data_IF_369294640358
#
_entry.id   IF_369294640358
#
_cell.length_a   1.000
_cell.length_b   1.000
_cell.length_c   1.000
_cell.angle_alpha   90.00
_cell.angle_beta   90.00
_cell.angle_gamma   90.00
#
_symmetry.space_group_name_H-M   'P 1'
#
loop_
_entity.id
_entity.type
_entity.pdbx_description
1 polymer ?
#
# COMPACT_ATOMS: atom_id res chain seq x y z
N UNK A 1 13.20 1.77 3.58
CA UNK A 1 12.36 1.37 4.27
C UNK A 1 13.21 0.31 5.00
N UNK A 2 13.29 0.24 6.13
CA UNK A 2 13.91 -0.62 7.15
C UNK A 2 12.90 -1.93 7.99
N UNK A 3 13.56 -2.84 8.60
CA UNK A 3 12.12 -3.48 9.50
C UNK A 3 11.58 -2.86 10.72
N UNK A 4 12.03 -2.09 11.34
CA UNK A 4 11.34 -0.95 12.30
C UNK A 4 10.68 0.15 11.79
N UNK A 5 10.02 0.13 10.46
CA UNK A 5 9.02 0.60 9.90
C UNK A 5 8.01 0.20 9.88
N UNK A 6 7.83 -1.21 9.84
CA UNK A 6 7.01 -1.98 9.92
C UNK A 6 6.61 -2.74 11.26
N UNK A 7 5.28 -2.61 11.33
CA UNK A 7 4.58 -3.18 12.58
C UNK A 7 3.51 -4.26 12.23
N UNK A 8 3.93 -5.57 11.73
CA UNK A 8 2.75 -6.66 11.91
C UNK A 8 1.79 -6.82 11.84
N UNK A 9 2.02 -6.45 13.57
CA UNK A 9 1.28 -6.78 14.61
C UNK A 9 -0.19 -5.67 14.52
N UNK A 10 -0.01 -4.71 13.98
CA UNK A 10 -0.92 -3.74 14.41
C UNK A 10 -1.20 -3.17 12.65
N UNK A 11 -0.65 -3.72 11.86
CA UNK A 11 -0.63 -3.26 10.45
C UNK A 11 -0.34 -2.02 9.87
N UNK A 12 0.26 -1.42 10.38
CA UNK A 12 0.99 0.02 10.33
C UNK A 12 2.43 -0.17 9.48
N UNK A 13 2.85 0.65 8.60
CA UNK A 13 3.74 1.34 7.96
C UNK A 13 4.15 2.21 8.34
N UNK A 14 5.29 2.75 9.15
CA UNK A 14 5.81 4.15 9.08
C UNK A 14 6.68 4.83 7.66
N UNK A 15 6.22 6.16 7.12
CA UNK A 15 6.24 6.20 6.01
C UNK A 15 7.04 7.91 6.64
N UNK A 16 8.27 8.02 7.08
CA UNK A 16 9.07 9.20 7.40
C UNK A 16 10.10 9.86 6.81
N UNK A 17 11.09 8.46 6.19
CA UNK A 17 11.89 9.23 5.87
C UNK A 17 12.10 8.42 4.32
N UNK A 18 13.42 8.67 3.62
CA UNK A 18 13.37 8.17 2.33
C UNK A 18 15.18 7.84 2.41
N UNK A 19 15.66 6.50 1.72
CA UNK A 19 17.21 5.96 1.47
C UNK A 19 17.89 7.17 0.25
N UNK A 20 18.65 7.63 0.00
CA UNK A 20 18.92 8.35 -1.61
C UNK A 20 20.58 7.84 -1.83
N UNK A 21 21.02 8.08 -2.70
CA UNK A 21 22.27 7.92 -3.08
C UNK A 21 22.46 9.00 -4.25
N UNK A 22 23.86 9.74 -4.09
CA UNK A 22 24.37 10.99 -4.62
C UNK A 22 25.21 10.26 -6.00
N UNK A 23 25.26 10.71 -7.08
CA UNK A 23 26.07 10.36 -8.22
C UNK A 23 27.43 9.67 -7.96
N UNK A 24 28.11 10.59 -7.10
CA UNK A 24 29.46 9.79 -6.38
C UNK A 24 29.31 8.44 -5.21
N UNK A 25 28.19 7.56 -5.20
CA UNK A 25 27.79 6.86 -4.56
C UNK A 25 27.82 6.90 -3.28
N UNK A 26 27.48 7.54 -2.58
CA UNK A 26 27.33 8.19 -1.09
C UNK A 26 25.91 8.30 -0.91
N UNK A 27 25.51 6.55 0.16
CA UNK A 27 23.94 6.80 0.84
C UNK A 27 23.93 7.95 1.81
N UNK A 28 22.83 8.37 2.02
CA UNK A 28 22.30 9.02 2.98
C UNK A 28 20.78 8.85 3.10
N UNK A 29 20.33 9.24 4.41
CA UNK A 29 18.83 9.44 5.29
C UNK A 29 18.42 10.64 4.76
N UNK A 30 17.24 11.13 4.11
CA UNK A 30 16.77 12.53 4.72
C UNK A 30 15.01 12.16 4.67
N UNK A 31 14.68 13.03 5.51
CA UNK A 31 13.11 13.39 6.07
C UNK A 31 12.49 13.57 4.35
N UNK A 32 10.85 12.51 4.28
CA UNK A 32 10.04 12.99 3.40
C UNK A 32 10.02 14.26 2.82
N UNK A 33 9.79 14.74 1.46
CA UNK A 33 9.76 15.87 0.64
C UNK A 33 8.79 17.06 1.51
N UNK A 34 7.78 16.82 2.00
CA UNK A 34 7.04 17.49 2.22
C UNK A 34 6.31 16.50 3.76
N UNK A 35 5.59 17.62 4.48
CA UNK A 35 5.32 16.64 5.79
C UNK A 35 3.75 15.84 5.61
N UNK A 36 3.00 15.87 4.55
CA UNK A 36 1.68 15.03 3.91
C UNK A 36 2.54 14.10 3.43
N UNK A 37 3.95 13.68 3.27
CA UNK A 37 4.60 12.53 2.70
C UNK A 37 5.03 11.58 4.08
N UNK A 38 4.79 12.55 5.70
CA UNK A 38 5.24 11.53 7.23
C UNK A 38 4.00 11.03 7.34
N UNK A 39 3.64 10.04 7.32
CA UNK A 39 2.40 8.72 7.31
C UNK A 39 2.21 7.82 7.89
N UNK A 40 1.94 7.32 9.00
CA UNK A 40 1.63 5.84 9.07
C UNK A 40 0.37 4.91 8.26
N UNK A 41 0.71 4.14 7.13
CA UNK A 41 -0.14 3.47 6.36
C UNK A 41 -0.66 2.26 7.28
N UNK A 42 -1.61 2.49 7.06
CA UNK A 42 -2.98 1.18 7.41
C UNK A 42 -2.12 -0.02 6.23
N UNK A 43 -2.34 -1.02 6.65
CA UNK A 43 -1.81 -2.11 5.35
C UNK A 43 -2.96 -3.49 5.93
N UNK A 44 -3.76 -3.66 4.72
CA UNK A 44 -4.64 -5.02 4.39
C UNK A 44 -3.68 -6.50 4.77
N UNK A 45 -4.56 -7.60 4.81
CA UNK A 45 -3.96 -8.81 5.40
C UNK A 45 -3.03 -9.35 4.40
N UNK A 46 -3.37 -9.09 3.45
CA UNK A 46 -2.78 -9.41 1.57
C UNK A 46 -1.32 -8.65 1.75
N UNK A 47 -1.36 -7.42 2.23
CA UNK A 47 -0.13 -6.84 2.11
C UNK A 47 0.60 -7.01 3.23
N UNK A 48 0.57 -7.09 4.56
CA UNK A 48 0.62 -7.66 5.80
C UNK A 48 1.69 -9.12 5.56
N UNK A 49 0.56 -10.07 4.94
CA UNK A 49 1.26 -11.58 4.61
C UNK A 49 2.81 -11.11 3.60
N UNK A 50 2.72 -10.26 2.67
CA UNK A 50 3.97 -10.15 1.31
C UNK A 50 4.69 -9.42 2.24
N UNK A 51 4.70 -8.68 3.30
CA UNK A 51 5.71 -8.22 3.88
C UNK A 51 6.24 -9.22 5.08
N UNK A 52 5.39 -10.04 5.39
CA UNK A 52 6.17 -11.19 6.52
C UNK A 52 6.96 -12.09 5.71
N UNK A 53 6.43 -12.50 4.73
CA UNK A 53 6.95 -13.30 3.69
C UNK A 53 8.73 -12.75 3.30
N UNK A 54 8.62 -11.39 2.38
CA UNK A 54 9.79 -10.55 2.73
C UNK A 54 10.85 -10.44 4.01
N UNK A 55 10.38 -10.31 5.03
CA UNK A 55 11.42 -10.15 5.91
C UNK A 55 11.90 -11.57 6.45
N UNK A 56 10.75 -12.82 6.45
CA UNK A 56 11.48 -14.25 6.10
C UNK A 56 12.22 -14.23 5.52
N UNK A 57 11.96 -14.44 4.33
CA UNK A 57 13.19 -14.77 2.98
C UNK A 57 14.28 -13.49 2.85
N UNK A 58 14.68 -12.74 3.83
CA UNK A 58 15.28 -11.26 3.72
C UNK A 58 16.90 -11.92 3.56
N UNK A 59 17.45 -11.52 2.66
CA UNK A 59 19.21 -12.09 2.60
C UNK A 59 19.66 -11.11 3.80
N UNK A 60 20.26 -11.39 4.77
CA UNK A 60 20.85 -10.36 4.72
C UNK A 60 22.53 -10.27 5.13
N UNK A 61 22.99 -9.27 4.77
CA UNK A 61 24.84 -8.97 4.45
C UNK A 61 25.42 -9.68 5.82
N UNK A 62 26.40 -10.40 5.55
CA UNK A 62 27.46 -10.83 6.87
C UNK A 62 27.69 -9.34 7.67
N UNK A 63 27.85 -8.15 7.28
CA UNK A 63 28.16 -7.13 7.99
C UNK A 63 26.95 -6.08 7.62
N UNK A 64 26.16 -5.68 7.95
CA UNK A 64 25.00 -4.64 7.73
C UNK A 64 25.10 -2.99 8.22
N UNK A 65 25.37 -2.48 6.76
CA UNK A 65 25.90 -0.83 6.92
C UNK A 65 24.92 0.32 7.36
N UNK A 66 25.76 0.37 8.34
CA UNK A 66 24.24 2.21 9.11
C UNK A 66 24.45 2.79 8.35
N UNK A 67 23.79 3.84 7.93
CA UNK A 67 23.92 4.60 7.05
C UNK A 67 22.45 5.91 7.80
N UNK A 68 23.49 6.98 8.64
CA UNK A 68 22.96 7.99 8.90
C UNK A 68 21.98 7.41 10.28
N UNK A 69 22.76 6.42 10.81
CA UNK A 69 21.97 5.55 12.05
C UNK A 69 21.03 4.65 11.76
N UNK A 70 20.44 4.54 10.32
CA UNK A 70 19.53 3.54 9.62
C UNK A 70 20.10 2.02 9.80
N UNK A 71 19.66 1.29 10.25
CA UNK A 71 20.37 -0.31 9.34
C UNK A 71 18.82 -1.18 9.66
N UNK A 72 19.08 -2.43 9.38
CA UNK A 72 18.39 -3.12 8.73
C UNK A 72 17.19 -3.04 7.88
N UNK A 73 17.88 -2.19 6.38
CA UNK A 73 17.01 -2.58 5.05
C UNK A 73 16.78 -3.27 5.02
N UNK A 74 15.39 -3.82 4.38
CA UNK A 74 14.64 -4.79 3.93
C UNK A 74 15.29 -5.37 2.77
N UNK A 75 15.73 -5.13 1.54
CA UNK A 75 16.60 -5.13 0.61
C UNK A 75 17.81 -4.81 0.30
N UNK A 76 18.86 -5.61 -0.13
CA UNK A 76 20.75 -5.43 -0.31
C UNK A 76 20.67 -5.57 -1.46
N UNK A 77 21.92 -4.83 -1.83
CA UNK A 77 22.50 -5.46 -3.54
C UNK A 77 23.22 -6.75 -3.46
N UNK A 78 24.39 -7.55 -4.33
CA UNK A 78 24.96 -8.32 -4.11
C UNK A 78 26.26 -7.87 -3.14
N UNK A 79 26.58 -6.27 -3.23
CA UNK A 79 27.65 -6.04 -2.07
C UNK A 79 27.07 -5.85 -0.50
N UNK A 80 25.75 -6.15 -0.71
CA UNK A 80 25.34 -5.10 1.29
C UNK A 80 25.06 -4.38 0.93
N UNK A 81 24.82 -3.49 -0.31
CA UNK A 81 24.22 -1.94 0.02
C UNK A 81 22.53 -1.96 -0.25
N UNK A 82 22.38 -1.55 0.82
CA UNK A 82 20.98 -0.93 0.67
C UNK A 82 20.43 -0.47 -0.77
N UNK A 83 19.23 -0.95 -1.36
CA UNK A 83 18.55 -0.81 -2.64
C UNK A 83 17.98 0.84 -2.55
N UNK A 84 18.06 1.35 -3.71
CA UNK A 84 17.57 2.83 -3.68
C UNK A 84 16.40 2.58 -4.72
N UNK A 85 15.67 4.02 -5.12
CA UNK A 85 14.53 3.86 -5.89
C UNK A 85 15.15 3.41 -7.28
N UNK A 86 16.10 3.95 -7.84
CA UNK A 86 16.47 3.62 -9.37
C UNK A 86 17.22 1.90 -9.08
N UNK A 87 17.43 1.37 -8.12
CA UNK A 87 17.36 0.31 -8.10
C UNK A 87 16.07 -0.66 -8.64
N UNK A 88 15.06 -0.09 -8.51
CA UNK A 88 13.00 -0.66 -8.51
C UNK A 88 13.33 -0.34 -10.21
N UNK A 89 13.27 0.96 -10.45
CA UNK A 89 12.50 1.70 -11.71
C UNK A 89 13.82 0.30 -12.89
N UNK A 90 15.10 -0.12 -13.05
CA UNK A 90 15.61 -1.00 -13.24
C UNK A 90 15.12 -2.46 -13.40
N UNK A 91 14.63 -2.71 -11.95
CA UNK A 91 14.13 -4.12 -12.04
C UNK A 91 13.06 -4.26 -12.69
N UNK A 92 12.29 -3.25 -12.78
CA UNK A 92 10.87 -2.96 -13.53
C UNK A 92 10.85 -2.82 -14.60
N UNK A 93 12.09 -1.93 -15.02
CA UNK A 93 12.59 -2.57 -16.78
C UNK A 93 12.82 -3.50 -17.03
N UNK A 94 13.61 -4.31 -16.68
CA UNK A 94 13.53 -5.89 -16.27
C UNK A 94 12.93 -6.96 -16.85
N UNK A 95 11.98 -6.78 -15.63
CA UNK A 95 10.64 -7.65 -15.84
C UNK A 95 10.12 -7.25 -17.01
N UNK A 96 9.84 -6.21 -17.30
CA UNK A 96 8.74 -5.52 -18.54
C UNK A 96 9.31 -6.04 -19.69
N UNK A 97 11.11 -5.93 -19.98
CA UNK A 97 11.70 -6.33 -21.31
C UNK A 97 11.83 -8.09 -21.36
N UNK A 98 12.36 -9.06 -20.47
CA UNK A 98 11.71 -10.00 -20.05
C UNK A 98 10.58 -10.85 -20.56
N UNK A 99 9.55 -10.01 -20.43
CA UNK A 99 7.85 -10.37 -20.49
C UNK A 99 8.01 -10.64 -21.68
N UNK A 100 8.33 -9.23 -22.49
CA UNK A 100 7.85 -8.68 -24.46
C UNK A 100 9.08 -9.68 -24.77
N UNK A 101 10.18 -10.53 -24.49
CA UNK A 101 10.95 -11.11 -25.02
C UNK A 101 10.45 -12.61 -25.54
N UNK A 102 9.48 -12.89 -24.47
CA UNK A 102 8.18 -14.32 -24.39
C UNK A 102 7.29 -14.01 -24.88
N UNK A 103 6.86 -13.42 -24.70
CA UNK A 103 4.96 -12.79 -25.06
C UNK A 103 4.75 -11.92 -26.28
N UNK A 104 3.96 -12.51 -27.36
CA UNK A 104 3.30 -11.78 -28.24
C UNK A 104 2.94 -10.41 -28.20
N UNK A 105 2.18 -10.91 -26.82
CA UNK A 105 1.63 -9.78 -26.30
C UNK A 105 2.10 -8.89 -25.74
N UNK A 106 2.78 -7.78 -25.72
CA UNK A 106 3.40 -6.48 -25.86
C UNK A 106 3.15 -5.79 -24.16
N UNK A 107 3.78 -6.06 -22.77
CA UNK A 107 3.44 -5.42 -21.51
C UNK A 107 3.64 -3.87 -22.08
N UNK A 108 3.20 -3.08 -21.51
CA UNK A 108 3.40 -1.64 -21.64
C UNK A 108 4.32 -1.48 -20.66
N UNK A 109 4.83 -0.28 -20.71
CA UNK A 109 6.27 0.42 -19.82
C UNK A 109 5.53 0.14 -18.13
N UNK A 110 6.07 -0.53 -17.57
CA UNK A 110 5.06 -0.61 -16.05
C UNK A 110 6.26 -0.01 -15.31
N UNK A 111 5.39 1.15 -14.40
CA UNK A 111 6.86 1.42 -13.29
C UNK A 111 6.22 1.77 -12.10
N UNK A 112 7.42 1.61 -11.25
CA UNK A 112 6.60 1.91 -9.46
C UNK A 112 5.66 3.42 -9.69
N UNK A 113 5.89 4.01 -10.44
CA UNK A 113 4.74 5.52 -10.37
C UNK A 113 3.63 5.08 -11.20
N UNK A 114 3.45 4.12 -12.27
CA UNK A 114 2.68 3.67 -12.93
C UNK A 114 1.61 2.98 -11.97
N UNK A 115 2.43 1.71 -11.15
CA UNK A 115 1.73 1.24 -10.02
C UNK A 115 0.81 2.06 -8.75
N UNK A 116 1.57 3.11 -8.59
CA UNK A 116 0.66 4.02 -7.94
C UNK A 116 -0.33 4.83 -8.34
N UNK A 117 -0.45 5.51 -9.41
CA UNK A 117 -1.33 5.65 -10.04
C UNK A 117 -2.28 4.69 -10.07
N UNK A 118 -2.02 3.52 -10.93
CA UNK A 118 -3.12 2.63 -11.19
C UNK A 118 -3.75 2.04 -9.50
N UNK A 119 -3.12 2.18 -8.49
CA UNK A 119 -3.66 1.82 -6.92
C UNK A 119 -4.41 3.42 -6.98
N UNK A 120 -4.61 4.47 -7.04
CA UNK A 120 -5.07 5.55 -6.70
C UNK A 120 -6.14 5.54 -7.75
N UNK A 121 -6.16 5.41 -8.90
CA UNK A 121 -7.35 5.04 -10.11
C UNK A 121 -8.67 4.22 -9.28
N UNK A 122 -8.17 2.81 -9.25
CA UNK A 122 -9.04 2.04 -8.40
C UNK A 122 -9.41 2.07 -7.09
N UNK A 123 -8.37 2.50 -5.94
CA UNK A 123 -9.23 2.86 -5.24
C UNK A 123 -10.51 3.91 -5.14
N UNK A 124 -10.12 5.02 -6.12
CA UNK A 124 -10.92 6.00 -6.48
C UNK A 124 -12.85 5.44 -7.10
N UNK A 125 -12.27 4.50 -8.13
CA UNK A 125 -13.69 3.95 -8.66
C UNK A 125 -14.17 3.28 -7.55
N UNK A 126 -13.99 2.40 -6.25
CA UNK A 126 -13.80 1.75 -5.68
C UNK A 126 -14.78 2.84 -4.55
N UNK A 127 -14.96 3.85 -4.72
CA UNK A 127 -15.60 4.54 -3.67
C UNK A 127 -14.91 5.15 -2.25
N UNK A 128 -13.77 5.35 -2.65
CA UNK A 128 -13.28 5.32 -1.63
C UNK A 128 -12.94 7.26 -1.18
N UNK A 129 -13.14 7.43 0.13
CA UNK A 129 -13.42 8.71 0.66
C UNK A 129 -12.37 9.91 -0.07
N UNK A 130 -12.42 10.78 -0.78
CA UNK A 130 -10.99 11.31 -1.10
C UNK A 130 -9.81 11.84 -0.04
N UNK A 131 -10.50 11.97 0.67
CA UNK A 131 -9.68 12.53 1.66
C UNK A 131 -8.51 11.86 2.39
N UNK A 132 -9.39 10.03 2.63
CA UNK A 132 -8.69 8.80 2.85
C UNK A 132 -7.71 8.86 2.07
N UNK A 133 -7.68 8.80 0.49
CA UNK A 133 -7.21 8.55 -0.75
C UNK A 133 -5.72 9.84 -0.67
N UNK A 134 -6.20 11.17 -0.39
CA UNK A 134 -5.29 12.33 0.02
C UNK A 134 -4.27 11.49 0.75
N UNK A 135 -4.70 11.09 2.19
CA UNK A 135 -4.14 10.88 3.47
C UNK A 135 -3.35 9.19 2.87
N UNK A 136 -3.45 8.36 2.25
CA UNK A 136 -2.75 7.12 1.78
C UNK A 136 -2.01 6.93 0.78
N UNK A 137 -2.21 8.35 -0.02
CA UNK A 137 -1.19 8.41 -1.08
C UNK A 137 -0.34 9.46 -0.85
N UNK A 138 -0.56 10.10 0.44
CA UNK A 138 0.62 11.45 0.78
C UNK A 138 0.19 12.48 0.01
N UNK A 139 -0.53 12.88 -0.93
CA UNK A 139 -0.82 14.13 -1.15
C UNK A 139 -0.72 15.40 -1.01
N UNK A 140 -0.17 16.49 -0.73
CA UNK A 140 0.35 17.76 -0.38
C UNK A 140 -1.21 18.56 -0.49
N UNK A 141 -1.49 18.54 -1.80
CA UNK A 141 -2.61 18.78 -2.11
C UNK A 141 -3.98 18.29 -2.87
N UNK A 142 -4.94 18.27 -2.25
CA UNK A 142 -6.23 17.54 -2.41
C UNK A 142 -6.65 17.30 -3.85
N UNK A 143 -6.51 18.55 -5.04
CA UNK A 143 -6.50 18.38 -6.13
C UNK A 143 -5.67 17.31 -6.69
N UNK A 144 -4.31 16.89 -6.43
CA UNK A 144 -4.08 15.95 -7.42
C UNK A 144 -5.05 14.79 -7.03
N UNK A 145 -5.38 14.33 -5.78
CA UNK A 145 -6.26 13.46 -5.85
C UNK A 145 -7.56 13.35 -6.63
N UNK A 146 -8.04 14.28 -6.53
CA UNK A 146 -9.63 14.89 -6.89
C UNK A 146 -9.85 14.76 -8.53
N UNK A 147 -8.06 14.95 -9.28
CA UNK A 147 -8.24 14.41 -10.18
C UNK A 147 -8.74 13.20 -10.93
N UNK A 148 -7.94 12.42 -10.35
CA UNK A 148 -8.49 10.45 -10.21
C UNK A 148 -10.13 11.04 -10.42
N UNK A 149 -10.75 11.38 -9.32
CA UNK A 149 -12.19 11.48 -9.43
C UNK A 149 -12.96 12.05 -10.71
N UNK A 150 -12.44 12.75 -11.63
CA UNK A 150 -12.98 13.13 -12.99
C UNK A 150 -13.14 12.74 -13.68
N UNK A 151 -12.73 11.64 -13.79
CA UNK A 151 -13.49 10.71 -14.89
C UNK A 151 -14.57 9.47 -14.43
N UNK A 152 -14.90 10.40 -13.04
CA UNK A 152 -15.99 9.19 -12.73
C UNK A 152 -17.35 9.23 -13.29
N UNK A 153 -18.30 8.85 -13.82
CA UNK A 153 -19.05 9.20 -14.75
C UNK A 153 -20.38 8.62 -13.84
N UNK A 154 -21.40 8.51 -15.11
CA UNK A 154 -22.92 8.03 -14.70
C UNK A 154 -23.09 6.33 -14.23
N UNK A 155 -22.22 5.57 -15.00
CA UNK A 155 -22.14 4.20 -14.32
C UNK A 155 -21.69 4.07 -12.95
N UNK A 156 -20.60 4.70 -13.12
CA UNK A 156 -19.27 4.64 -11.21
C UNK A 156 -20.65 5.34 -10.22
N UNK A 157 -21.32 6.35 -10.81
CA UNK A 157 -22.35 6.73 -9.59
C UNK A 157 -23.62 5.85 -9.68
N UNK A 158 -24.29 4.88 -10.00
CA UNK A 158 -25.57 3.86 -10.22
C UNK A 158 -24.46 2.76 -9.42
N UNK A 159 -23.29 2.57 -9.97
CA UNK A 159 -22.63 1.28 -8.88
C UNK A 159 -22.54 1.87 -7.27
N UNK A 160 -22.44 2.64 -6.90
CA UNK A 160 -22.00 3.48 -5.90
C UNK A 160 -22.89 3.71 -5.03
N UNK A 161 -24.33 4.37 -5.89
CA UNK A 161 -25.97 4.02 -4.99
C UNK A 161 -26.42 2.69 -4.56
N UNK A 162 -25.57 1.52 -5.40
CA UNK A 162 -26.04 0.08 -5.08
C UNK A 162 -25.65 -0.39 -3.89
N UNK A 163 -24.43 0.25 -3.89
CA UNK A 163 -22.99 -0.20 -2.90
C UNK A 163 -23.72 0.31 -1.72
N UNK A 164 -24.38 1.76 -1.81
CA UNK A 164 -24.85 2.33 -0.27
C UNK A 164 -26.11 1.72 0.05
N UNK A 165 -26.71 0.98 -1.05
CA UNK A 165 -28.34 0.89 -0.55
C UNK A 165 -28.32 -1.04 0.20
N UNK A 166 -27.50 -1.73 -0.43
CA UNK A 166 -26.83 -3.06 0.50
C UNK A 166 -26.07 -2.75 1.37
N UNK A 167 -25.51 -1.92 1.92
CA UNK A 167 -24.88 -1.63 3.09
C UNK A 167 -26.23 -1.02 4.21
N UNK A 168 -27.28 -0.22 3.70
CA UNK A 168 -28.24 -0.28 4.56
C UNK A 168 -28.90 -0.92 4.78
N UNK A 169 -29.34 -1.63 3.88
CA UNK A 169 -29.83 -3.25 4.03
C UNK A 169 -29.26 -4.31 5.33
N UNK A 170 -27.76 -4.33 5.05
CA UNK A 170 -27.39 -5.08 5.67
C UNK A 170 -27.17 -4.35 7.54
N UNK A 171 -27.13 -3.25 7.08
CA UNK A 171 -26.85 -3.02 8.74
C UNK A 171 -28.52 -2.73 9.34
N UNK A 172 -29.34 -2.85 8.83
CA UNK A 172 -31.03 -2.86 9.34
C UNK A 172 -31.35 -4.34 9.70
N UNK A 173 -30.52 -5.43 8.64
CA UNK A 173 -30.41 -6.94 9.02
C UNK A 173 -29.63 -6.95 10.48
N UNK A 174 -28.81 -6.14 10.56
CA UNK A 174 -28.13 -6.47 12.11
C UNK A 174 -28.63 -6.33 12.81
N UNK A 175 -29.60 -4.83 12.85
CA UNK A 175 -29.65 -4.10 13.90
C UNK A 175 -31.51 -5.14 14.29
N UNK A 176 -31.91 -5.61 13.05
CA UNK A 176 -33.29 -6.65 13.62
C UNK A 176 -32.65 -7.69 14.52
N UNK A 177 -31.35 -8.24 14.29
CA UNK A 177 -31.18 -9.63 15.03
C UNK A 177 -30.68 -8.92 16.23
N UNK A 178 -29.95 -7.51 16.37
CA UNK A 178 -29.58 -7.20 17.96
C UNK A 178 -30.78 -7.12 18.81
N UNK A 179 -32.07 -6.94 18.20
CA UNK A 179 -33.52 -6.48 18.76
C UNK A 179 -34.17 -8.14 19.07
N UNK A 180 -33.70 -8.79 18.05
CA UNK A 180 -34.68 -10.24 18.83
C UNK A 180 -34.22 -10.43 20.07
N UNK A 181 -35.05 -11.00 21.01
CA UNK A 181 -34.35 -11.58 22.42
C UNK A 181 -33.64 -12.68 22.44
N UNK A 182 -32.88 -13.14 22.87
CA UNK A 182 -32.06 -14.59 23.20
C UNK A 182 -33.04 -15.36 23.74
N UNK A 183 -33.56 -16.37 22.69
CA UNK A 183 -34.18 -17.48 23.29
C UNK A 183 -34.16 -18.29 24.21
N UNK A 184 -35.27 -17.79 24.92
CA UNK A 184 -35.21 -18.30 26.50
C UNK A 184 -35.00 -20.06 26.11
N UNK A 185 -33.89 -20.40 26.35
CA UNK A 185 -33.22 -21.85 26.57
C UNK A 185 -34.52 -22.41 28.19
N UNK A 186 -35.58 -22.53 27.46
CA UNK A 186 -36.62 -23.22 28.15
C UNK A 186 -36.11 -24.98 28.68
N UNK A 187 -35.64 -24.76 29.76
CA UNK A 187 -35.01 -26.42 30.59
C UNK A 187 -36.45 -26.97 30.93
N UNK A 188 -36.88 -27.84 30.53
CA UNK A 188 -38.15 -28.72 31.01
C UNK A 188 -37.09 -29.44 32.12
N UNK A 189 -37.56 -29.52 33.15
CA UNK A 189 -37.09 -30.02 34.61
C UNK A 189 -38.02 -31.04 34.03
N UNK A 190 -37.31 -32.18 34.11
CA UNK A 190 -37.93 -33.88 34.31
C UNK A 190 -38.08 -33.72 35.89
#
# INVERSE_FOLDING_TARGET
MTLNDIDLEKRIINIDHQLQRTSDMRYYVESTKTDAGKRKLPINEGVARCFAAIIEDREVPAVEKLIDGYGGFLFYDDKGMPLVAMHWEHRFNNMVDRYNTIYKIQMPNITPHVCRHTYCSNQAKSGMNPKTLQYLMGHSDIGVTMNVYTHLGLEDAADELKRIEALELARKEIEKKADTPPEQLLFRSV
#
